data_IF_496033227481
#
_entry.id   IF_496033227481
#
_cell.length_a   1.000
_cell.length_b   1.000
_cell.length_c   1.000
_cell.angle_alpha   90.00
_cell.angle_beta   90.00
_cell.angle_gamma   90.00
#
_symmetry.space_group_name_H-M   'P 1'
#
loop_
_entity.id
_entity.type
_entity.pdbx_description
1 polymer ?
#
# COMPACT_ATOMS: atom_id res chain seq x y z
N UNK A 1 -25.12 -22.96 16.80
CA UNK A 1 -23.94 -23.76 17.82
C UNK A 1 -23.11 -23.96 16.16
N UNK A 2 -22.28 -23.64 16.28
CA UNK A 2 -21.25 -23.89 15.10
C UNK A 2 -20.02 -24.42 15.72
N UNK A 3 -19.92 -25.36 15.29
CA UNK A 3 -18.89 -27.05 15.65
C UNK A 3 -17.71 -26.70 15.01
N UNK A 4 -16.43 -26.31 15.70
CA UNK A 4 -15.46 -25.41 15.49
C UNK A 4 -14.64 -27.08 14.13
N UNK A 5 -14.74 -27.48 13.00
CA UNK A 5 -14.13 -28.28 12.21
C UNK A 5 -12.93 -27.61 11.55
N UNK A 6 -11.74 -27.93 12.12
CA UNK A 6 -10.61 -27.19 11.21
C UNK A 6 -10.47 -25.86 11.19
N UNK A 7 -9.36 -25.37 11.40
CA UNK A 7 -8.68 -23.76 11.27
C UNK A 7 -8.67 -23.25 9.64
N UNK A 8 -9.72 -24.09 8.75
CA UNK A 8 -10.14 -23.52 7.41
C UNK A 8 -10.07 -22.15 7.41
N UNK A 9 -9.14 -21.18 6.52
CA UNK A 9 -9.38 -19.80 6.24
C UNK A 9 -11.02 -19.54 5.88
N UNK A 10 -11.69 -18.33 6.14
CA UNK A 10 -12.79 -17.97 6.39
C UNK A 10 -13.83 -17.87 5.16
N UNK A 11 -14.33 -18.93 4.53
CA UNK A 11 -15.28 -18.73 3.43
C UNK A 11 -16.42 -17.26 3.67
N UNK A 12 -15.95 -16.32 3.09
CA UNK A 12 -17.41 -15.37 3.20
C UNK A 12 -17.57 -14.07 2.04
N UNK A 13 -18.63 -13.19 2.26
CA UNK A 13 -18.66 -12.58 1.14
C UNK A 13 -17.27 -11.60 0.89
N UNK A 14 -17.09 -11.13 -0.21
CA UNK A 14 -15.80 -9.52 -0.22
C UNK A 14 -16.25 -8.53 1.09
N UNK A 15 -17.38 -8.06 0.98
CA UNK A 15 -18.08 -7.23 2.47
C UNK A 15 -17.53 -8.20 3.49
N UNK A 16 -18.18 -8.76 4.05
CA UNK A 16 -17.37 -10.10 5.28
C UNK A 16 -16.08 -10.07 5.49
N UNK A 17 -15.56 -10.24 4.73
CA UNK A 17 -14.14 -10.28 4.41
C UNK A 17 -13.05 -9.41 5.03
N UNK A 18 -14.25 -7.54 3.97
CA UNK A 18 -13.52 -6.63 4.48
C UNK A 18 -13.62 -6.45 6.15
N UNK A 19 -14.42 -6.40 6.40
CA UNK A 19 -14.48 -6.72 8.18
C UNK A 19 -13.99 -7.83 9.02
N UNK A 20 -13.37 -8.63 8.52
CA UNK A 20 -12.68 -9.70 9.35
C UNK A 20 -11.51 -9.53 8.89
N UNK A 21 -11.10 -9.03 8.01
CA UNK A 21 -9.28 -8.80 7.22
C UNK A 21 -8.88 -7.56 8.16
N UNK A 22 -9.73 -6.69 8.12
CA UNK A 22 -9.34 -4.97 9.34
C UNK A 22 -9.76 -4.56 10.76
N UNK A 23 -10.64 -5.73 11.12
CA UNK A 23 -11.62 -5.71 12.75
C UNK A 23 -11.23 -7.08 13.14
N UNK A 24 -10.94 -8.61 12.52
CA UNK A 24 -10.86 -9.77 13.13
C UNK A 24 -12.82 -9.55 13.15
N UNK A 25 -12.68 -11.38 13.49
CA UNK A 25 -14.58 -11.32 14.06
C UNK A 25 -14.85 -11.07 15.43
N UNK A 26 -15.61 -9.94 15.56
CA UNK A 26 -15.74 -9.44 16.38
C UNK A 26 -17.32 -10.05 17.60
N UNK A 27 -17.28 -11.33 17.05
CA UNK A 27 -18.03 -12.46 18.13
C UNK A 27 -16.90 -13.31 18.94
N UNK A 28 -15.66 -13.06 18.65
CA UNK A 28 -14.60 -13.79 19.02
C UNK A 28 -13.98 -13.12 19.86
N UNK A 29 -13.85 -13.13 21.23
CA UNK A 29 -13.01 -12.01 21.75
C UNK A 29 -11.41 -11.99 21.75
N UNK A 30 -10.79 -13.49 20.66
CA UNK A 30 -9.30 -13.18 20.66
C UNK A 30 -9.28 -13.29 19.27
N UNK A 31 -9.91 -12.86 18.82
CA UNK A 31 -10.10 -12.87 16.71
C UNK A 31 -9.01 -11.61 16.80
N UNK A 32 -8.07 -11.39 16.56
CA UNK A 32 -7.27 -10.88 15.44
C UNK A 32 -7.38 -10.42 13.94
N UNK A 33 -7.29 -9.48 13.39
CA UNK A 33 -7.63 -9.49 12.03
C UNK A 33 -6.62 -10.07 11.25
N UNK A 34 -7.34 -10.50 10.23
CA UNK A 34 -6.54 -11.64 9.29
C UNK A 34 -6.00 -11.19 8.57
N UNK A 35 -5.37 -9.44 8.44
CA UNK A 35 -4.14 -8.64 7.69
C UNK A 35 -3.00 -9.01 8.87
N UNK A 36 -3.20 -9.29 10.33
CA UNK A 36 -2.06 -9.85 11.17
C UNK A 36 -1.90 -11.07 11.33
N UNK A 37 -2.79 -11.63 10.59
CA UNK A 37 -1.77 -13.06 10.66
C UNK A 37 -0.04 -13.16 9.67
N UNK A 38 0.34 -14.25 10.12
CA UNK A 38 1.74 -14.31 9.35
C UNK A 38 1.33 -15.82 8.70
N UNK A 39 2.02 -16.54 7.88
CA UNK A 39 1.76 -17.55 7.09
C UNK A 39 2.72 -18.58 7.85
N UNK A 40 2.95 -18.32 9.39
CA UNK A 40 3.06 -19.45 9.88
C UNK A 40 1.67 -19.82 10.47
N UNK A 41 0.85 -18.95 11.09
CA UNK A 41 -0.17 -18.92 11.88
C UNK A 41 -1.27 -19.86 10.80
N UNK A 42 -1.24 -20.31 9.34
CA UNK A 42 -2.21 -20.57 8.59
C UNK A 42 -1.60 -22.15 8.63
N UNK A 43 -2.60 -23.49 9.30
CA UNK A 43 -1.88 -24.63 9.42
C UNK A 43 -1.85 -25.18 8.04
N UNK A 44 -2.55 -25.02 6.68
CA UNK A 44 -2.51 -25.81 5.37
C UNK A 44 -2.64 -25.66 4.11
N UNK A 45 -1.56 -25.54 3.26
CA UNK A 45 -1.98 -24.82 2.05
C UNK A 45 -2.63 -24.31 1.22
N UNK A 46 -3.81 -25.35 1.23
CA UNK A 46 -4.83 -24.85 0.61
C UNK A 46 -5.04 -23.15 1.24
N UNK A 47 -5.38 -23.37 2.06
CA UNK A 47 -5.53 -21.98 3.38
C UNK A 47 -4.98 -20.80 3.34
N UNK A 48 -3.50 -21.24 2.74
CA UNK A 48 -2.53 -20.27 2.66
C UNK A 48 -2.48 -19.84 1.24
N UNK A 49 -2.82 -20.57 0.54
CA UNK A 49 -3.42 -19.98 -1.23
C UNK A 49 -4.65 -19.30 -1.46
N UNK A 50 -5.25 -19.58 -0.86
CA UNK A 50 -6.70 -18.64 -0.64
C UNK A 50 -6.29 -17.71 0.32
N UNK A 51 -5.39 -17.71 1.79
CA UNK A 51 -5.52 -16.54 2.09
C UNK A 51 -4.38 -15.20 1.15
N UNK A 52 -3.64 -15.96 0.63
CA UNK A 52 -2.61 -15.16 -0.03
C UNK A 52 -3.41 -14.80 -1.24
N UNK A 53 -4.44 -15.14 -2.27
CA UNK A 53 -5.49 -14.57 -2.81
C UNK A 53 -6.40 -13.46 -2.37
N UNK A 54 -6.73 -13.44 -1.39
CA UNK A 54 -7.68 -12.60 -0.39
C UNK A 54 -6.40 -11.29 -0.05
N UNK A 55 -5.41 -11.78 0.41
CA UNK A 55 -4.72 -10.62 0.36
C UNK A 55 -4.30 -9.65 -0.73
N UNK A 56 -4.37 -10.25 -2.02
CA UNK A 56 -4.15 -9.77 -3.37
C UNK A 56 -5.83 -8.70 -3.06
N UNK A 57 -6.50 -9.11 -3.01
CA UNK A 57 -7.78 -8.55 -3.26
C UNK A 57 -8.25 -7.25 -2.19
N UNK A 58 -7.97 -8.00 -0.81
CA UNK A 58 -7.89 -6.76 0.35
C UNK A 58 -6.58 -5.28 -0.21
N UNK A 59 -5.46 -5.86 -0.52
CA UNK A 59 -4.60 -5.01 -1.17
C UNK A 59 -5.46 -3.95 -2.09
N UNK A 60 -5.66 -4.37 -3.45
CA UNK A 60 -6.14 -3.95 -4.30
C UNK A 60 -7.65 -2.91 -4.01
N UNK A 61 -8.04 -3.24 -3.17
CA UNK A 61 -9.53 -2.54 -2.77
C UNK A 61 -8.68 -1.30 -1.71
N UNK A 62 -7.51 -1.60 -1.09
CA UNK A 62 -7.19 -0.59 -0.10
C UNK A 62 -6.30 0.57 -0.83
N UNK A 63 -5.94 0.22 -1.83
CA UNK A 63 -5.28 0.98 -2.79
C UNK A 63 -6.42 1.57 -3.47
N UNK A 64 -7.28 1.01 -3.80
CA UNK A 64 -8.14 1.82 -4.51
C UNK A 64 -8.50 2.95 -3.77
N UNK A 65 -9.03 2.81 -2.20
CA UNK A 65 -9.75 3.64 -1.44
C UNK A 65 -8.53 4.94 -1.16
N UNK A 66 -7.00 4.62 -1.24
CA UNK A 66 -5.71 5.98 -1.23
C UNK A 66 -6.23 6.54 -2.71
N UNK A 67 -5.63 5.83 -3.81
CA UNK A 67 -6.23 6.35 -4.87
C UNK A 67 -6.87 7.32 -5.12
N UNK A 68 -8.45 7.23 -4.76
CA UNK A 68 -9.76 8.25 -4.64
C UNK A 68 -10.15 8.75 -3.75
N UNK A 69 -8.79 8.90 -2.94
CA UNK A 69 -8.74 9.85 -1.92
C UNK A 69 -10.02 9.79 -0.62
N UNK A 70 -10.61 8.51 -0.93
CA UNK A 70 -11.77 7.91 0.36
C UNK A 70 -11.08 7.34 1.42
N UNK A 71 -9.73 6.82 1.22
CA UNK A 71 -8.61 7.09 2.63
C UNK A 71 -7.83 7.98 2.90
N UNK A 72 -7.34 8.23 3.71
CA UNK A 72 -5.90 9.05 4.47
C UNK A 72 -4.92 8.37 4.59
N UNK A 73 -5.31 7.38 5.31
CA UNK A 73 -4.60 6.40 5.60
C UNK A 73 -5.58 5.29 6.22
N UNK A 74 -4.57 4.00 6.15
CA UNK A 74 -5.08 2.52 6.27
C UNK A 74 -5.00 2.13 7.94
N UNK A 75 -4.67 3.10 8.44
CA UNK A 75 -4.51 3.12 10.11
C UNK A 75 -5.93 3.40 10.82
N UNK A 76 -6.67 4.22 10.27
CA UNK A 76 -7.95 4.95 9.93
C UNK A 76 -9.29 3.66 10.18
N UNK A 77 -8.41 2.48 9.48
CA UNK A 77 -9.99 1.44 8.98
C UNK A 77 -9.93 0.59 10.36
N UNK A 78 -8.79 0.49 11.30
CA UNK A 78 -9.03 -0.13 12.31
C UNK A 78 -9.90 0.35 13.39
N UNK A 79 -10.00 1.60 13.48
CA UNK A 79 -10.36 2.77 14.59
C UNK A 79 -12.04 3.64 13.82
N UNK A 80 -12.07 3.08 12.24
CA UNK A 80 -13.42 3.74 12.13
C UNK A 80 -14.98 2.75 12.60
N UNK A 81 -15.72 3.83 12.90
CA UNK A 81 -17.00 3.46 13.40
C UNK A 81 -17.54 1.95 12.23
N UNK A 82 -18.37 1.48 12.66
CA UNK A 82 -18.92 0.15 12.05
C UNK A 82 -20.06 0.76 10.46
N UNK A 83 -20.52 1.37 10.74
CA UNK A 83 -21.53 2.41 9.49
C UNK A 83 -20.53 3.03 8.92
N UNK A 84 -19.42 4.12 9.58
CA UNK A 84 -18.30 4.62 8.15
C UNK A 84 -17.86 3.25 7.25
N UNK A 85 -17.64 1.96 8.46
CA UNK A 85 -16.29 1.37 7.64
C UNK A 85 -17.23 0.97 6.65
N UNK A 86 -18.73 0.25 6.63
CA UNK A 86 -19.61 -0.09 5.66
C UNK A 86 -19.67 0.70 4.54
N UNK A 87 -20.12 2.21 4.57
CA UNK A 87 -20.08 2.83 3.38
C UNK A 87 -18.99 2.85 3.33
N UNK A 88 -17.57 3.16 3.20
CA UNK A 88 -16.50 3.32 3.07
C UNK A 88 -16.07 1.84 1.92
N UNK A 89 -16.57 0.64 2.33
CA UNK A 89 -16.18 -0.60 1.84
C UNK A 89 -17.63 -0.37 0.52
N UNK A 90 -18.01 0.30 0.47
CA UNK A 90 -19.20 0.50 -0.50
C UNK A 90 -18.50 1.20 -1.76
N UNK A 91 -18.36 2.45 -1.17
CA UNK A 91 -17.32 3.26 -2.18
C UNK A 91 -16.16 2.89 -2.98
N UNK A 92 -15.18 2.13 -2.43
CA UNK A 92 -14.17 1.56 -2.71
C UNK A 92 -14.47 0.43 -3.52
N UNK A 93 -15.56 -0.52 -3.01
CA UNK A 93 -15.53 -1.72 -3.77
C UNK A 93 -16.65 -1.28 -4.87
N UNK A 94 -17.14 -0.07 -5.19
CA UNK A 94 -17.74 0.76 -6.36
C UNK A 94 -16.57 1.35 -7.33
N UNK A 95 -15.79 1.94 -6.48
CA UNK A 95 -14.16 2.39 -7.39
C UNK A 95 -13.84 1.50 -7.81
N UNK A 96 -13.23 0.93 -7.40
CA UNK A 96 -12.60 -0.68 -7.29
C UNK A 96 -13.43 -1.50 -9.19
N UNK A 97 -14.74 -1.68 -8.73
CA UNK A 97 -15.35 -2.06 -10.29
C UNK A 97 -15.70 -1.23 -11.58
N UNK A 98 -15.70 0.10 -11.00
CA UNK A 98 -15.34 1.04 -12.43
C UNK A 98 -13.52 1.21 -13.14
N UNK A 99 -12.71 0.51 -12.11
CA UNK A 99 -11.33 0.28 -12.76
C UNK A 99 -11.09 -1.24 -13.52
N UNK A 100 -12.16 -2.07 -13.08
CA UNK A 100 -12.50 -3.59 -13.53
C UNK A 100 -12.94 -3.88 -15.05
N UNK A 101 -13.62 -2.79 -15.51
CA UNK A 101 -14.11 -1.87 -16.63
C UNK A 101 -15.43 -3.53 -16.90
N UNK A 102 -16.33 -2.95 -18.22
CA UNK A 102 -17.75 -3.67 -18.04
C UNK A 102 -17.40 -4.50 -18.51
N UNK A 103 -16.31 -5.90 -17.89
CA UNK A 103 -16.78 -7.29 -18.19
C UNK A 103 -17.10 -8.02 -16.35
N UNK A 104 -16.59 -6.89 -15.76
CA UNK A 104 -16.88 -7.23 -13.85
C UNK A 104 -17.85 -7.41 -13.43
N UNK A 105 -18.39 -8.89 -13.57
CA UNK A 105 -19.67 -9.07 -12.18
C UNK A 105 -19.64 -9.00 -11.07
N UNK A 106 -18.50 -8.91 -10.63
CA UNK A 106 -18.73 -9.09 -8.58
C UNK A 106 -18.99 -7.47 -8.11
N UNK A 107 -19.59 -8.24 -6.92
CA UNK A 107 -20.42 -7.56 -6.16
C UNK A 107 -19.47 -7.71 -4.53
N UNK A 108 -20.53 -7.14 -4.02
CA UNK A 108 -20.01 -6.84 -2.76
C UNK A 108 -20.22 -8.20 -1.73
N UNK A 109 -21.23 -8.80 -2.30
CA UNK A 109 -22.06 -10.43 -1.71
C UNK A 109 -21.24 -11.63 -2.18
N UNK A 110 -20.47 -11.28 -3.61
CA UNK A 110 -19.23 -12.48 -4.51
C UNK A 110 -18.73 -13.45 -3.00
N UNK A 111 -18.70 -14.50 -3.56
CA UNK A 111 -17.42 -14.88 -2.16
C UNK A 111 -15.90 -14.03 -2.72
N UNK A 112 -15.74 -13.87 -1.62
CA UNK A 112 -14.25 -13.67 -1.40
C UNK A 112 -13.03 -14.00 -2.33
N UNK A 113 -13.08 -15.86 -1.61
CA UNK A 113 -11.99 -16.02 -2.43
C UNK A 113 -12.51 -16.43 -3.86
N UNK A 114 -13.38 -16.40 -4.73
CA UNK A 114 -13.68 -16.28 -6.16
C UNK A 114 -13.30 -15.04 -6.51
N UNK A 115 -13.46 -13.72 -6.08
CA UNK A 115 -13.28 -12.76 -6.59
C UNK A 115 -12.24 -12.38 -6.41
N UNK A 116 -11.17 -13.06 -5.72
CA UNK A 116 -9.68 -12.89 -5.19
C UNK A 116 -8.78 -13.64 -6.19
N UNK A 117 -9.11 -14.76 -6.77
CA UNK A 117 -8.93 -15.63 -7.54
C UNK A 117 -9.07 -15.14 -9.19
N UNK A 118 -10.81 -14.01 -9.41
CA UNK A 118 -10.41 -13.43 -10.70
C UNK A 118 -9.93 -12.73 -10.96
N UNK A 119 -9.17 -11.90 -9.50
CA UNK A 119 -8.39 -10.50 -9.37
C UNK A 119 -6.74 -10.89 -9.77
N UNK A 120 -6.34 -12.26 -9.35
CA UNK A 120 -5.14 -13.00 -9.31
C UNK A 120 -4.90 -13.20 -10.64
N UNK A 121 -6.43 -13.79 -11.55
CA UNK A 121 -6.39 -14.11 -12.74
C UNK A 121 -6.16 -12.80 -13.80
N UNK A 122 -7.09 -11.78 -13.42
CA UNK A 122 -7.48 -10.84 -14.52
C UNK A 122 -6.21 -9.79 -14.19
N UNK A 123 -5.44 -10.07 -13.64
CA UNK A 123 -3.87 -9.50 -13.14
C UNK A 123 -2.88 -10.07 -12.71
N UNK A 124 -2.51 -11.16 -13.48
CA UNK A 124 -1.45 -12.25 -13.09
C UNK A 124 -0.17 -12.03 -12.24
N UNK A 125 -0.26 -11.90 -11.39
CA UNK A 125 1.04 -11.78 -10.41
C UNK A 125 1.76 -12.96 -11.25
N UNK A 126 2.73 -12.63 -11.85
CA UNK A 126 3.95 -13.42 -12.69
C UNK A 126 4.45 -13.87 -11.38
N UNK A 127 4.03 -15.54 -10.53
CA UNK A 127 4.81 -16.37 -10.42
C UNK A 127 4.47 -17.81 -10.64
N UNK A 128 4.21 -18.01 -11.56
CA UNK A 128 5.00 -19.55 -12.08
C UNK A 128 5.92 -19.39 -13.00
N UNK A 129 7.12 -20.40 -13.04
CA UNK A 129 8.23 -20.07 -14.10
C UNK A 129 7.63 -21.37 -14.71
N UNK A 130 8.10 -20.76 -16.13
CA UNK A 130 8.55 -21.31 -17.67
C UNK A 130 8.99 -20.17 -18.71
N UNK A 131 9.91 -20.56 -19.70
CA UNK A 131 10.19 -19.43 -20.54
C UNK A 131 9.70 -19.80 -21.91
N UNK A 132 9.21 -18.66 -22.39
CA UNK A 132 9.52 -18.24 -23.68
C UNK A 132 8.90 -16.69 -23.51
N UNK A 133 9.78 -16.29 -24.43
CA UNK A 133 9.91 -14.42 -24.72
C UNK A 133 8.71 -14.16 -25.27
N UNK A 134 8.39 -13.05 -24.08
CA UNK A 134 7.93 -11.77 -24.47
C UNK A 134 8.81 -10.07 -23.43
N UNK A 135 8.81 -9.71 -24.53
CA UNK A 135 9.72 -8.43 -24.15
C UNK A 135 9.07 -7.46 -23.83
N UNK A 136 7.74 -7.14 -22.26
CA UNK A 136 7.47 -6.58 -21.74
C UNK A 136 8.66 -5.75 -20.51
N UNK A 137 9.18 -4.89 -20.98
CA UNK A 137 10.01 -4.31 -19.65
C UNK A 137 9.64 -3.75 -18.31
N UNK A 138 9.43 -5.05 -17.23
CA UNK A 138 8.81 -5.08 -15.97
C UNK A 138 9.58 -4.27 -15.16
N UNK A 139 9.40 -3.06 -15.10
CA UNK A 139 10.34 -2.51 -13.95
C UNK A 139 10.81 -3.67 -12.88
N UNK A 140 11.99 -3.56 -12.77
CA UNK A 140 12.37 -4.52 -11.17
C UNK A 140 12.15 -3.87 -10.22
N UNK A 141 12.41 -4.92 -8.93
CA UNK A 141 12.32 -4.06 -7.29
C UNK A 141 12.15 -2.87 -7.11
N UNK A 142 11.54 -2.09 -6.27
CA UNK A 142 11.47 -0.89 -5.86
C UNK A 142 12.87 -0.78 -5.03
N UNK A 143 13.15 0.47 -5.57
CA UNK A 143 14.96 -0.11 -4.74
C UNK A 143 14.94 1.23 -3.34
N UNK A 144 15.79 0.06 -3.09
CA UNK A 144 16.04 0.55 -0.99
C UNK A 144 16.77 1.36 -1.49
N UNK A 145 16.45 2.75 -1.43
CA UNK A 145 17.62 3.71 -1.47
C UNK A 145 17.68 4.41 -0.13
N UNK A 146 18.78 5.77 0.16
CA UNK A 146 18.56 6.94 0.69
C UNK A 146 18.12 7.93 0.61
N UNK A 147 17.24 8.31 1.65
CA UNK A 147 15.88 9.25 1.80
C UNK A 147 16.17 10.18 0.69
N UNK A 148 17.55 11.16 0.80
CA UNK A 148 17.27 12.16 -0.13
C UNK A 148 18.01 11.38 -1.77
N UNK A 149 18.44 10.54 -2.26
CA UNK A 149 18.44 10.01 -3.29
C UNK A 149 16.96 9.45 -4.14
N UNK A 150 16.23 8.96 -3.07
CA UNK A 150 15.01 8.90 -3.25
C UNK A 150 13.92 10.18 -3.80
N UNK A 151 14.24 11.13 -3.01
CA UNK A 151 13.70 12.56 -3.16
C UNK A 151 13.80 12.69 -4.66
N UNK A 152 15.24 12.67 -5.02
CA UNK A 152 14.99 13.06 -6.66
C UNK A 152 14.75 12.28 -7.15
N UNK A 153 15.06 10.79 -7.02
CA UNK A 153 14.04 10.05 -8.49
C UNK A 153 12.59 9.88 -8.00
N UNK A 154 12.09 10.48 -6.91
CA UNK A 154 10.58 10.22 -6.65
C UNK A 154 10.25 11.66 -7.53
N UNK A 155 10.78 12.48 -7.88
CA UNK A 155 10.48 13.55 -9.12
C UNK A 155 10.76 13.72 -10.29
N UNK A 156 12.20 13.32 -10.47
CA UNK A 156 13.23 12.83 -11.55
C UNK A 156 12.78 11.61 -12.37
N UNK A 157 12.97 10.52 -11.89
CA UNK A 157 13.06 9.21 -12.22
C UNK A 157 14.61 8.98 -12.67
N UNK A 158 14.94 7.87 -12.96
CA UNK A 158 16.48 7.68 -13.55
C UNK A 158 16.09 7.14 -14.51
N UNK A 159 17.47 6.33 -15.51
CA UNK A 159 17.36 5.45 -16.76
C UNK A 159 16.53 4.26 -16.52
N UNK A 160 16.90 3.82 -15.28
CA UNK A 160 15.59 2.47 -15.43
C UNK A 160 14.42 2.60 -15.62
N UNK A 161 13.46 3.91 -15.25
CA UNK A 161 12.39 4.12 -15.59
C UNK A 161 12.24 5.29 -16.69
N UNK A 162 12.95 4.94 -17.51
CA UNK A 162 13.44 6.11 -18.90
C UNK A 162 12.80 7.40 -18.29
N UNK A 163 13.27 7.97 -17.59
CA UNK A 163 13.36 9.14 -16.82
C UNK A 163 11.57 9.24 -16.15
N UNK A 164 10.99 8.37 -15.95
CA UNK A 164 9.62 8.62 -15.55
C UNK A 164 9.57 8.49 -13.66
N UNK A 165 9.49 10.19 -13.42
CA UNK A 165 9.40 9.67 -12.05
C UNK A 165 8.89 8.63 -11.16
N UNK A 166 9.41 8.60 -10.17
CA UNK A 166 9.21 7.02 -9.43
C UNK A 166 8.26 7.15 -9.19
N UNK A 167 7.14 8.42 -8.31
CA UNK A 167 6.03 8.30 -7.95
C UNK A 167 4.79 7.58 -9.01
N UNK A 168 5.13 8.45 -10.48
CA UNK A 168 4.01 7.81 -11.18
C UNK A 168 4.88 5.88 -12.01
N UNK A 169 5.79 5.92 -12.01
CA UNK A 169 6.37 4.09 -12.64
C UNK A 169 5.86 3.40 -12.19
N UNK A 170 5.52 2.07 -12.76
CA UNK A 170 4.95 1.09 -13.11
C UNK A 170 5.53 0.13 -12.03
N UNK A 171 6.33 0.59 -10.71
CA UNK A 171 7.00 -0.62 -9.95
C UNK A 171 6.39 -1.71 -9.91
N UNK A 172 6.50 -3.06 -9.68
CA UNK A 172 5.79 -4.02 -9.30
C UNK A 172 5.33 -4.15 -7.81
N UNK A 173 3.86 -4.15 -7.91
CA UNK A 173 2.99 -3.89 -6.65
C UNK A 173 3.12 -5.40 -5.91
N UNK A 174 4.21 -5.00 -4.95
CA UNK A 174 4.24 -5.73 -3.50
C UNK A 174 5.40 -5.40 -2.29
N UNK A 175 6.02 -4.87 -3.06
CA UNK A 175 7.48 -4.52 -2.08
C UNK A 175 7.47 -3.83 -1.00
N UNK A 176 7.15 -3.98 0.32
CA UNK A 176 7.06 -2.88 1.47
C UNK A 176 8.09 -1.89 1.72
N UNK A 177 9.29 -2.02 0.81
CA UNK A 177 10.18 -0.57 0.72
C UNK A 177 9.36 0.41 -0.41
N UNK A 178 8.08 -0.19 -1.56
CA UNK A 178 7.82 0.93 -2.45
C UNK A 178 6.35 1.93 -1.10
N UNK A 179 5.55 1.20 0.06
CA UNK A 179 5.15 1.27 0.63
C UNK A 179 5.49 2.70 1.41
N UNK A 180 6.52 2.12 2.61
CA UNK A 180 7.30 3.29 3.33
C UNK A 180 7.68 4.41 2.48
N UNK A 181 8.42 4.24 1.75
CA UNK A 181 8.90 4.94 0.69
C UNK A 181 7.67 6.50 0.08
N UNK A 182 6.54 5.58 -0.28
CA UNK A 182 5.70 6.49 -0.51
C UNK A 182 5.19 7.44 0.48
N UNK A 183 4.61 6.98 1.72
CA UNK A 183 4.74 7.39 3.16
C UNK A 183 5.49 8.48 3.44
N UNK A 184 6.67 8.29 3.12
CA UNK A 184 7.64 9.06 3.55
C UNK A 184 7.85 10.68 2.69
N UNK A 185 7.77 9.81 1.55
CA UNK A 185 7.88 10.99 -0.07
C UNK A 185 6.57 11.84 -0.06
N UNK A 186 5.71 11.20 0.37
CA UNK A 186 4.29 11.81 0.41
C UNK A 186 4.13 13.26 1.48
N UNK A 187 4.71 12.74 2.58
CA UNK A 187 4.97 13.86 3.84
C UNK A 187 5.71 14.64 3.57
N UNK A 188 7.23 14.41 2.88
CA UNK A 188 7.93 15.51 2.69
C UNK A 188 7.20 16.61 1.79
N UNK A 189 6.87 16.16 0.51
CA UNK A 189 6.00 16.47 -0.55
C UNK A 189 4.96 17.65 0.43
N UNK A 190 4.39 17.28 1.16
CA UNK A 190 3.29 18.23 2.13
C UNK A 190 3.75 18.76 2.69
N UNK A 191 5.14 18.85 3.51
CA UNK A 191 5.89 19.92 4.18
C UNK A 191 6.54 20.83 3.34
N UNK A 192 6.62 20.31 2.13
CA UNK A 192 7.26 21.03 1.29
C UNK A 192 6.49 22.37 0.83
N UNK A 193 5.40 22.31 0.49
CA UNK A 193 4.14 22.76 -0.47
C UNK A 193 3.38 23.07 1.06
N UNK A 194 3.23 23.03 2.44
CA UNK A 194 2.68 23.51 3.19
C UNK A 194 3.93 24.89 4.00
N UNK A 195 4.98 24.45 3.24
CA UNK A 195 5.80 25.90 3.59
C UNK A 195 6.59 26.95 2.70
N UNK A 196 5.83 26.29 1.42
CA UNK A 196 5.18 27.58 0.58
C UNK A 196 6.70 27.21 -0.44
N UNK A 197 8.09 26.28 -0.07
CA UNK A 197 9.07 26.22 -0.84
C UNK A 197 8.40 25.28 -2.46
N UNK A 198 6.97 24.75 -3.17
CA UNK A 198 7.04 24.76 -3.80
C UNK A 198 5.61 24.76 -3.87
N UNK A 199 4.80 25.07 -5.20
CA UNK A 199 2.88 25.73 -4.91
C UNK A 199 1.80 24.13 -5.30
N UNK A 200 3.32 22.92 -5.64
CA UNK A 200 2.20 21.80 -5.95
C UNK A 200 3.50 20.36 -6.37
N UNK A 201 3.09 19.49 -6.08
CA UNK A 201 3.92 18.57 -6.70
C UNK A 201 4.29 18.60 -7.82
N UNK A 202 3.65 18.91 -8.87
CA UNK A 202 4.07 19.10 -10.64
C UNK A 202 5.09 20.18 -10.28
N UNK A 203 5.04 21.28 -9.13
CA UNK A 203 6.35 21.91 -9.46
C UNK A 203 7.54 21.65 -8.85
N UNK A 204 7.13 20.76 -8.21
CA UNK A 204 8.54 19.73 -7.53
C UNK A 204 9.08 18.82 -8.87
N UNK A 205 8.33 18.30 -9.41
CA UNK A 205 8.66 17.55 -10.67
C UNK A 205 9.40 18.34 -11.84
N UNK A 206 8.43 19.25 -11.75
CA UNK A 206 9.41 20.77 -12.98
C UNK A 206 10.49 20.91 -12.50
N UNK A 207 10.75 21.37 -11.67
CA UNK A 207 11.73 22.25 -11.14
C UNK A 207 13.60 21.57 -11.41
N UNK A 208 13.97 22.42 -10.97
CA UNK A 208 15.70 21.52 -11.98
C UNK A 208 16.17 21.01 -10.31
N UNK A 209 17.12 20.04 -10.99
CA UNK A 209 17.04 19.11 -9.79
C UNK A 209 18.16 19.88 -8.58
N UNK A 210 18.85 20.89 -8.74
CA UNK A 210 19.28 21.66 -7.66
C UNK A 210 18.52 22.03 -6.89
N UNK A 211 18.00 22.91 -7.80
CA UNK A 211 16.66 23.55 -6.71
C UNK A 211 15.22 22.36 -5.81
N UNK A 212 15.43 21.57 -6.78
CA UNK A 212 14.69 20.14 -5.48
C UNK A 212 15.17 19.66 -4.09
N UNK A 213 16.96 20.20 -4.99
CA UNK A 213 17.95 19.35 -3.62
C UNK A 213 17.71 20.25 -2.74
N UNK A 214 17.97 21.67 -2.85
CA UNK A 214 17.54 22.84 -2.13
C UNK A 214 15.90 22.86 -1.06
N UNK A 215 15.32 22.54 -2.16
CA UNK A 215 14.07 22.46 -1.48
C UNK A 215 13.80 20.86 -0.35
N UNK A 216 14.28 20.09 -0.51
CA UNK A 216 14.42 18.66 0.40
C UNK A 216 15.46 18.94 1.51
N UNK A 217 16.26 19.79 1.18
CA UNK A 217 17.26 20.32 2.26
C UNK A 217 16.76 21.45 3.76
N UNK A 218 15.46 22.03 3.00
CA UNK A 218 14.35 22.89 3.61
C UNK A 218 14.16 22.17 4.18
N UNK A 219 13.10 21.47 3.71
CA UNK A 219 11.94 20.42 4.06
C UNK A 219 12.32 18.81 5.06
N UNK A 220 13.52 18.44 4.63
CA UNK A 220 13.72 17.66 6.03
C UNK A 220 13.80 17.85 7.18
N UNK A 221 14.96 19.01 7.99
CA UNK A 221 14.75 19.61 8.76
C UNK A 221 13.26 19.57 9.57
N UNK A 222 12.34 20.13 8.84
CA UNK A 222 11.09 20.55 9.40
C UNK A 222 10.45 19.41 9.37
N UNK A 223 10.64 17.99 8.73
CA UNK A 223 10.46 16.61 8.57
C UNK A 223 10.75 15.87 10.01
N UNK A 224 12.25 16.37 10.54
CA UNK A 224 12.52 15.27 11.53
C UNK A 224 12.49 16.13 12.74
N UNK A 225 12.02 17.51 12.85
CA UNK A 225 12.04 17.73 13.81
C UNK A 225 9.89 17.48 14.70
N UNK A 226 9.33 17.22 13.31
CA UNK A 226 8.37 16.26 14.15
C UNK A 226 8.52 15.07 14.51
N UNK A 227 9.19 14.36 14.90
CA UNK A 227 9.74 13.17 15.61
C UNK A 227 10.13 13.26 17.07
N UNK A 228 9.76 12.49 17.76
CA UNK A 228 10.03 12.21 19.08
C UNK A 228 11.65 12.23 19.16
N UNK A 229 12.13 13.09 20.09
CA UNK A 229 13.54 13.40 20.34
C UNK A 229 14.41 11.90 20.51
N UNK A 230 13.62 11.09 20.97
CA UNK A 230 14.33 9.60 20.81
C UNK A 230 14.84 9.39 19.21
N UNK A 231 13.80 9.47 18.35
CA UNK A 231 13.49 9.15 17.07
C UNK A 231 14.40 9.83 16.29
N UNK A 232 14.63 11.29 16.53
CA UNK A 232 15.39 12.62 15.86
C UNK A 232 16.61 11.75 15.62
N UNK A 233 16.99 11.34 16.53
CA UNK A 233 18.77 10.96 16.06
C UNK A 233 18.97 9.94 15.00
N UNK A 234 17.78 9.48 14.88
CA UNK A 234 17.81 8.37 14.10
C UNK A 234 17.16 8.88 12.23
N UNK A 235 16.72 10.52 12.17
CA UNK A 235 16.04 10.41 11.24
C UNK A 235 17.14 11.45 10.32
N UNK A 236 17.95 10.55 9.76
CA UNK A 236 18.77 11.45 8.71
C UNK A 236 18.86 10.90 7.23
N UNK A 237 19.12 12.10 6.71
CA UNK A 237 18.62 12.12 4.83
C UNK A 237 19.52 10.62 4.25
N UNK A 238 20.53 10.49 5.18
CA UNK A 238 20.91 9.30 4.30
C UNK A 238 20.81 8.43 4.63
N UNK A 239 19.62 7.63 5.39
CA UNK A 239 18.91 6.82 5.78
C UNK A 239 18.07 6.56 4.83
N UNK A 240 17.75 4.81 4.45
CA UNK A 240 16.80 4.44 3.58
C UNK A 240 15.23 4.72 4.64
N UNK A 241 14.29 5.34 3.52
CA UNK A 241 13.24 5.27 3.71
C UNK A 241 12.37 4.15 4.98
N UNK A 242 12.38 2.73 4.69
CA UNK A 242 12.05 1.99 5.85
C UNK A 242 12.66 1.84 6.91
N UNK A 243 14.07 2.72 7.15
CA UNK A 243 14.82 2.56 8.17
C UNK A 243 14.09 3.96 9.14
N UNK A 244 13.93 4.95 8.11
CA UNK A 244 12.91 6.11 9.08
C UNK A 244 11.75 5.58 9.49
N UNK A 245 11.40 4.84 8.76
CA UNK A 245 9.57 4.65 8.98
C UNK A 245 9.81 4.05 9.94
N UNK A 246 10.44 3.33 10.47
CA UNK A 246 10.87 2.33 11.64
C UNK A 246 10.91 2.68 12.84
N UNK A 247 12.09 4.18 12.81
CA UNK A 247 12.05 4.78 13.80
C UNK A 247 10.89 5.75 13.91
N UNK A 248 9.40 6.17 13.20
CA UNK A 248 8.56 6.44 13.71
C UNK A 248 7.76 5.36 14.44
N UNK A 249 8.00 4.33 14.38
CA UNK A 249 6.99 3.33 15.10
C UNK A 249 7.18 2.49 16.49
N UNK A 250 8.83 2.97 16.94
CA UNK A 250 9.24 2.45 18.43
C UNK A 250 8.63 3.58 19.14
N UNK A 251 7.02 3.56 19.70
CA UNK A 251 6.58 3.82 20.91
C UNK A 251 6.50 3.33 22.01
#
# INVERSE_FOLDING_TARGET
MLAIHSPSFPSASCRDMWSLWFKGDKASRDSRPLCKLRTADIPDDASKRTWWSTKQLMTKLTQVALRHQLLSSTEFLANMADESFRLLFGQVFQAFLNECGANCTLTGESNCVEAAEWVAQSFPSSTTANPVSQTTRHLPEFPSLACDDMWRLWFKGDDLTDNVPYRRAAWSTMAQPRYDTTMIMTTLTTIAINAALAPSADALEAMPTRDLKRVFDQTFPRFARRMDPTGQANVIPKRKCTGIRRSMSKK
#
